data_IF_509615495901
#
_entry.id   IF_509615495901
#
_cell.length_a   1.000
_cell.length_b   1.000
_cell.length_c   1.000
_cell.angle_alpha   90.00
_cell.angle_beta   90.00
_cell.angle_gamma   90.00
#
_symmetry.space_group_name_H-M   'P 1'
#
loop_
_entity.id
_entity.type
_entity.pdbx_description
1 polymer ?
#
# COMPACT_ATOMS: atom_id res chain seq x y z
N UNK A 1 9.11 13.35 21.14
CA UNK A 1 9.23 13.25 22.26
C UNK A 1 10.70 13.06 23.32
N UNK A 2 10.90 13.22 24.75
CA UNK A 2 12.31 13.17 25.29
C UNK A 2 13.28 12.08 24.13
N UNK A 3 12.72 10.64 24.18
CA UNK A 3 13.50 10.31 23.60
C UNK A 3 14.10 10.34 22.08
N UNK A 4 13.37 10.83 20.93
CA UNK A 4 13.32 11.39 19.92
C UNK A 4 14.49 12.69 19.67
N UNK A 5 14.19 13.47 20.72
CA UNK A 5 15.20 14.62 20.85
C UNK A 5 16.63 14.42 21.63
N UNK A 6 17.15 13.00 21.58
CA UNK A 6 17.98 12.78 22.37
C UNK A 6 18.55 11.91 21.13
N UNK A 7 17.93 11.13 19.90
CA UNK A 7 18.19 10.17 19.18
C UNK A 7 18.85 11.03 17.93
N UNK A 8 17.87 12.09 17.40
CA UNK A 8 18.50 12.79 16.18
C UNK A 8 19.53 13.10 15.82
N UNK A 9 19.84 13.90 16.89
CA UNK A 9 21.55 14.64 17.29
C UNK A 9 22.55 13.01 17.01
N UNK A 10 21.89 11.85 17.10
CA UNK A 10 23.37 11.52 16.77
C UNK A 10 22.97 10.54 15.58
N UNK A 11 21.97 10.65 14.79
CA UNK A 11 21.67 10.10 13.57
C UNK A 11 22.85 10.10 13.12
N UNK A 12 23.07 9.15 12.10
CA UNK A 12 24.08 8.81 10.80
C UNK A 12 23.59 8.84 9.48
N UNK A 13 22.74 9.08 9.66
CA UNK A 13 22.17 8.82 7.77
C UNK A 13 21.26 10.05 7.62
N UNK A 14 20.84 10.74 6.69
CA UNK A 14 20.25 11.40 5.83
C UNK A 14 18.60 11.35 6.48
N UNK A 15 17.98 12.75 7.13
CA UNK A 15 16.81 12.76 7.51
C UNK A 15 16.35 13.53 6.91
N UNK A 16 15.49 13.35 5.93
CA UNK A 16 15.09 14.73 4.91
C UNK A 16 13.82 14.79 5.57
N UNK A 17 13.93 16.37 5.63
CA UNK A 17 12.80 17.21 6.49
C UNK A 17 12.18 18.48 5.59
N UNK A 18 11.41 18.96 5.17
CA UNK A 18 11.22 20.51 4.87
C UNK A 18 11.87 21.40 5.71
N UNK A 19 12.08 21.59 7.05
CA UNK A 19 12.85 22.61 8.10
C UNK A 19 14.39 21.82 8.19
N UNK A 20 15.42 22.42 8.14
CA UNK A 20 16.74 21.96 9.32
C UNK A 20 16.94 22.88 10.05
N UNK A 21 17.39 22.06 10.96
CA UNK A 21 17.84 21.97 12.10
C UNK A 21 19.62 22.05 12.72
N UNK A 22 20.10 23.35 12.94
CA UNK A 22 21.74 22.81 13.25
C UNK A 22 21.67 22.06 14.80
N UNK A 23 20.85 21.69 15.54
CA UNK A 23 21.00 20.50 16.60
C UNK A 23 21.14 19.54 15.93
N UNK A 24 21.03 18.76 15.03
CA UNK A 24 20.45 17.54 13.59
C UNK A 24 21.30 17.87 12.96
N UNK A 25 22.46 17.56 12.84
CA UNK A 25 23.43 17.40 11.65
C UNK A 25 22.87 16.90 10.38
N UNK A 26 22.10 15.70 10.79
CA UNK A 26 21.71 14.80 9.91
C UNK A 26 20.67 14.80 9.20
N UNK A 27 20.38 16.27 9.37
CA UNK A 27 18.97 16.83 8.31
C UNK A 27 19.50 17.40 7.14
N UNK A 28 18.60 16.91 6.33
CA UNK A 28 18.60 17.13 4.73
C UNK A 28 17.66 17.68 4.10
N UNK A 29 17.44 18.77 3.52
CA UNK A 29 16.29 19.21 3.20
C UNK A 29 15.69 18.80 1.89
N UNK A 30 14.23 18.17 2.30
CA UNK A 30 13.65 17.65 1.24
C UNK A 30 13.62 17.97 -0.31
N UNK A 31 13.67 17.61 -1.46
CA UNK A 31 14.03 18.25 -2.62
C UNK A 31 12.64 18.32 -3.20
N UNK A 32 11.78 18.81 -2.50
CA UNK A 32 9.57 19.36 -2.74
C UNK A 32 9.78 19.60 -4.16
N UNK A 33 10.66 20.64 -4.32
CA UNK A 33 10.29 21.15 -6.13
C UNK A 33 10.58 19.84 -6.99
N UNK A 34 11.73 19.65 -7.08
CA UNK A 34 12.86 18.63 -8.09
C UNK A 34 11.54 17.15 -8.03
N UNK A 35 11.05 17.02 -6.59
CA UNK A 35 10.52 16.04 -7.04
C UNK A 35 8.89 16.23 -7.91
N UNK A 36 8.47 17.50 -7.60
CA UNK A 36 6.92 17.95 -8.12
C UNK A 36 7.17 17.86 -9.60
N UNK A 37 8.60 18.49 -9.91
CA UNK A 37 9.20 18.79 -11.15
C UNK A 37 9.22 17.20 -12.23
N UNK A 38 9.76 16.37 -11.30
CA UNK A 38 9.97 15.09 -12.23
C UNK A 38 8.55 14.48 -12.44
N UNK A 39 7.69 14.52 -10.93
CA UNK A 39 6.61 13.67 -11.47
C UNK A 39 5.68 13.94 -11.77
N UNK A 40 5.67 15.44 -11.83
CA UNK A 40 4.36 16.39 -12.72
C UNK A 40 3.15 16.20 -11.91
N UNK A 41 3.61 16.33 -10.60
CA UNK A 41 2.35 15.93 -9.60
C UNK A 41 2.50 16.63 -8.52
N UNK A 42 1.67 17.19 -7.41
CA UNK A 42 1.75 17.99 -6.22
C UNK A 42 0.74 17.30 -5.01
N UNK A 43 0.44 16.45 -5.57
CA UNK A 43 -0.67 15.94 -4.64
C UNK A 43 -0.42 14.98 -3.66
N UNK A 44 0.30 15.49 -2.57
CA UNK A 44 1.45 15.09 -1.07
C UNK A 44 0.53 15.89 0.04
N UNK A 45 -0.40 15.10 0.52
CA UNK A 45 -1.06 15.49 1.63
C UNK A 45 -0.74 14.33 3.01
N UNK A 46 -0.01 13.56 2.88
CA UNK A 46 0.99 12.89 4.03
C UNK A 46 2.56 12.18 3.89
N UNK A 47 3.32 12.26 4.56
CA UNK A 47 4.65 11.72 4.90
C UNK A 47 4.74 10.65 4.11
N UNK A 48 3.88 9.41 3.91
CA UNK A 48 3.83 8.40 3.49
C UNK A 48 3.67 8.62 1.69
N UNK A 49 3.22 9.68 1.45
CA UNK A 49 2.90 9.86 -0.35
C UNK A 49 4.42 10.76 -0.41
N UNK A 50 4.70 11.64 0.27
CA UNK A 50 6.07 12.20 0.15
C UNK A 50 7.07 11.47 0.07
N UNK A 51 7.66 10.36 0.65
CA UNK A 51 8.26 8.94 1.02
C UNK A 51 8.54 8.51 -0.64
N UNK A 52 6.90 7.78 -0.85
CA UNK A 52 7.08 7.05 -2.05
C UNK A 52 7.29 7.93 -3.18
N UNK A 53 6.94 8.99 -3.39
CA UNK A 53 6.85 9.93 -4.86
C UNK A 53 9.03 10.62 -4.31
N UNK A 54 9.29 10.35 -3.05
CA UNK A 54 11.05 10.95 -3.14
C UNK A 54 11.35 9.40 -4.19
N UNK A 55 11.02 7.95 -3.41
CA UNK A 55 11.73 6.93 -4.20
C UNK A 55 11.46 6.51 -5.52
N UNK A 56 10.26 6.98 -6.14
CA UNK A 56 10.10 7.53 -7.65
C UNK A 56 11.41 8.51 -7.95
N UNK A 57 11.04 9.44 -7.35
CA UNK A 57 12.22 10.50 -8.19
C UNK A 57 13.75 9.61 -7.89
N UNK A 58 14.26 9.18 -7.11
CA UNK A 58 15.48 8.30 -7.03
C UNK A 58 15.14 7.16 -8.01
N UNK A 59 14.27 6.67 -8.75
CA UNK A 59 14.21 5.49 -9.60
C UNK A 59 14.39 4.48 -8.77
N UNK A 60 14.08 4.09 -7.63
CA UNK A 60 13.76 2.87 -7.19
C UNK A 60 13.13 2.02 -7.84
N UNK A 61 13.11 0.33 -7.92
CA UNK A 61 12.67 -0.47 -8.44
C UNK A 61 11.83 -1.29 -8.21
N UNK A 62 11.90 -0.78 -6.65
CA UNK A 62 10.55 -2.23 -5.21
C UNK A 62 10.83 -1.18 -4.03
N UNK A 63 9.42 -0.84 -3.73
CA UNK A 63 9.35 -0.12 -2.04
C UNK A 63 8.35 -1.34 -1.30
N UNK A 64 8.63 -1.38 0.09
CA UNK A 64 7.85 -2.27 0.79
C UNK A 64 7.02 -1.35 1.84
N UNK A 65 5.62 -1.62 1.93
CA UNK A 65 5.22 -0.46 2.81
C UNK A 65 4.38 -1.09 4.02
N UNK A 66 5.31 -0.88 4.72
CA UNK A 66 4.74 -1.41 6.21
C UNK A 66 4.11 -0.42 7.55
N UNK A 67 3.22 -0.51 8.49
CA UNK A 67 2.54 -0.10 9.23
C UNK A 67 1.60 1.33 9.05
N UNK A 68 1.29 1.08 7.76
CA UNK A 68 0.48 1.85 6.88
C UNK A 68 -1.05 1.27 6.56
N UNK A 69 -1.61 1.20 8.01
CA UNK A 69 -3.14 1.01 8.27
C UNK A 69 -3.76 1.72 8.13
N UNK A 70 -3.71 3.18 7.87
CA UNK A 70 -4.73 4.29 8.25
C UNK A 70 -6.40 4.23 8.77
N UNK A 71 -6.07 3.75 10.09
CA UNK A 71 -7.02 2.95 10.78
C UNK A 71 -7.36 4.03 11.89
N UNK A 72 -7.58 5.28 11.90
CA UNK A 72 -7.76 6.16 12.91
C UNK A 72 -8.89 6.24 13.53
N UNK A 73 -9.51 5.93 14.74
CA UNK A 73 -10.46 5.63 15.11
C UNK A 73 -11.51 6.80 15.30
N UNK A 74 -11.29 7.77 15.13
CA UNK A 74 -11.74 9.35 15.80
C UNK A 74 -11.63 10.39 14.33
N UNK A 75 -11.10 9.99 13.29
CA UNK A 75 -10.92 11.03 12.43
C UNK A 75 -10.53 9.96 10.93
N UNK A 76 -11.80 9.49 10.67
CA UNK A 76 -11.91 8.63 9.21
C UNK A 76 -11.68 9.23 8.49
N UNK A 77 -12.16 10.88 7.90
CA UNK A 77 -11.97 11.55 7.07
C UNK A 77 -10.52 11.82 6.79
N UNK A 78 -9.24 12.33 7.76
CA UNK A 78 -8.44 12.50 7.77
C UNK A 78 -7.93 11.07 7.12
N UNK A 79 -8.05 10.01 7.83
CA UNK A 79 -8.03 8.04 7.73
C UNK A 79 -8.04 8.33 5.97
N UNK A 80 -9.35 8.45 5.20
CA UNK A 80 -9.68 8.20 3.65
C UNK A 80 -9.00 9.15 3.00
N UNK A 81 -8.55 10.12 3.21
CA UNK A 81 -8.53 11.41 2.89
C UNK A 81 -6.45 11.10 2.67
N UNK A 82 -5.48 10.48 3.41
CA UNK A 82 -4.29 10.04 3.19
C UNK A 82 -4.20 8.90 2.51
N UNK A 83 -5.37 7.39 2.93
CA UNK A 83 -5.46 6.67 1.91
C UNK A 83 -5.34 6.97 0.23
N UNK A 84 -6.39 7.29 0.21
CA UNK A 84 -6.40 7.90 -1.32
C UNK A 84 -5.26 8.45 -1.79
N UNK A 85 -4.95 9.29 -1.34
CA UNK A 85 -3.50 9.66 -1.63
C UNK A 85 -2.19 8.80 -1.47
N UNK A 86 -2.21 8.13 -0.92
CA UNK A 86 -1.35 6.91 -0.70
C UNK A 86 -1.81 5.86 -2.04
N UNK A 87 -2.41 5.45 -2.16
CA UNK A 87 -3.55 4.56 -3.42
C UNK A 87 -2.99 5.36 -4.45
N UNK A 88 -2.98 6.24 -4.82
CA UNK A 88 -2.74 7.34 -5.95
C UNK A 88 -0.85 7.19 -6.57
N UNK A 89 -0.31 7.44 -5.31
CA UNK A 89 0.97 7.12 -5.55
C UNK A 89 1.33 5.71 -5.62
N UNK A 90 1.01 5.11 -5.34
CA UNK A 90 0.79 3.35 -5.52
C UNK A 90 0.42 3.08 -7.15
N UNK A 91 -0.50 3.76 -7.47
CA UNK A 91 -0.84 3.72 -8.74
C UNK A 91 0.80 4.32 -9.70
N UNK A 92 0.81 5.36 -9.63
CA UNK A 92 1.94 5.75 -10.36
C UNK A 92 3.18 4.82 -10.25
N UNK A 93 3.25 4.05 -9.18
CA UNK A 93 4.28 3.52 -9.26
C UNK A 93 4.42 2.43 -9.67
N UNK A 94 3.61 1.53 -10.14
CA UNK A 94 2.60 0.91 -11.08
C UNK A 94 3.57 0.80 -12.16
N UNK A 95 2.34 2.07 -12.30
CA UNK A 95 2.89 2.56 -13.75
C UNK A 95 3.88 2.88 -14.30
N UNK A 96 4.77 3.26 -13.78
CA UNK A 96 6.29 3.41 -14.01
C UNK A 96 6.91 2.46 -14.28
N UNK A 97 6.57 0.83 -13.57
CA UNK A 97 7.23 -0.23 -12.95
C UNK A 97 7.56 -0.49 -12.17
N UNK A 98 7.61 0.07 -11.06
CA UNK A 98 8.08 0.11 -9.88
C UNK A 98 7.33 -0.81 -8.85
N UNK A 99 7.79 -2.16 -8.43
CA UNK A 99 6.87 -2.75 -7.87
C UNK A 99 6.19 -2.79 -6.31
N UNK A 100 5.51 -2.83 -5.95
CA UNK A 100 4.89 -2.45 -4.27
C UNK A 100 4.74 -3.50 -3.55
N UNK A 101 4.71 -3.55 -2.69
CA UNK A 101 4.72 -4.89 -1.47
C UNK A 101 3.61 -3.91 -0.07
N UNK A 102 2.42 -4.38 -0.11
CA UNK A 102 1.90 -3.72 1.40
C UNK A 102 1.69 -4.84 2.20
N UNK A 103 1.25 -4.69 3.71
CA UNK A 103 1.34 -5.56 4.63
C UNK A 103 0.24 -6.03 4.58
N UNK A 104 0.11 -7.94 4.61
CA UNK A 104 -1.31 -8.29 4.32
C UNK A 104 -2.71 -7.48 5.26
N UNK A 105 -2.26 -6.60 6.40
CA UNK A 105 -3.42 -5.98 7.34
C UNK A 105 -3.37 -4.58 7.10
N UNK A 106 -2.65 -3.69 5.98
CA UNK A 106 -3.12 -2.55 5.77
C UNK A 106 -4.44 -2.79 4.61
N UNK A 107 -5.02 -1.23 5.35
CA UNK A 107 -6.31 -1.08 4.36
C UNK A 107 -5.90 -0.46 2.92
N UNK A 108 -4.65 -0.39 2.79
CA UNK A 108 -4.06 -0.13 1.27
C UNK A 108 -4.46 -1.14 0.04
N UNK A 109 -5.31 -0.47 -0.81
CA UNK A 109 -5.87 -1.18 -1.69
C UNK A 109 -7.00 -2.28 -1.43
N UNK A 110 -7.20 -2.38 -0.25
CA UNK A 110 -7.92 -3.70 0.91
C UNK A 110 -7.55 -4.65 0.65
N UNK A 111 -5.98 -4.82 1.18
CA UNK A 111 -5.35 -5.57 1.09
C UNK A 111 -5.20 -7.09 2.12
N UNK A 112 -6.07 -6.13 3.20
CA UNK A 112 -6.85 -6.68 4.69
C UNK A 112 -8.07 -7.49 4.47
N UNK A 113 -8.77 -7.31 3.05
CA UNK A 113 -10.11 -8.01 2.95
C UNK A 113 -9.54 -9.17 1.40
N UNK A 114 -10.55 -10.06 1.56
CA UNK A 114 -10.48 -11.18 1.09
C UNK A 114 -10.51 -10.91 -0.47
N UNK A 115 -9.89 -11.25 -1.29
CA UNK A 115 -9.87 -11.27 -2.25
C UNK A 115 -11.15 -11.33 -3.42
N UNK A 116 -11.87 -11.78 -3.25
CA UNK A 116 -13.03 -11.79 -3.65
C UNK A 116 -14.33 -10.19 -3.21
N UNK A 117 -14.20 -10.21 -1.97
CA UNK A 117 -15.07 -8.95 -1.28
C UNK A 117 -14.30 -7.76 -1.80
N UNK A 118 -13.33 -7.56 -2.89
CA UNK A 118 -12.46 -6.60 -3.16
C UNK A 118 -13.70 -6.34 -4.78
N UNK A 119 -13.91 -6.96 -4.75
CA UNK A 119 -15.37 -7.26 -6.33
C UNK A 119 -16.15 -6.66 -5.75
N UNK A 120 -16.82 -5.67 -6.83
CA UNK A 120 -18.03 -5.39 -7.44
C UNK A 120 -19.27 -6.33 -7.05
N UNK A 121 -20.25 -6.04 -6.36
CA UNK A 121 -21.48 -6.89 -5.88
C UNK A 121 -21.66 -8.45 -6.65
N UNK A 122 -21.93 -7.95 -8.13
CA UNK A 122 -22.63 -8.32 -9.17
C UNK A 122 -21.88 -10.18 -9.06
N UNK A 123 -20.08 -9.83 -8.85
CA UNK A 123 -19.29 -11.26 -9.27
C UNK A 123 -19.41 -11.66 -8.23
N UNK A 124 -19.70 -11.54 -6.81
CA UNK A 124 -19.70 -12.09 -5.55
C UNK A 124 -20.90 -12.93 -5.23
N UNK A 125 -21.75 -13.01 -6.07
CA UNK A 125 -23.57 -13.34 -5.69
C UNK A 125 -23.77 -14.44 -5.92
N UNK A 126 -23.22 -15.06 -7.30
CA UNK A 126 -23.48 -16.24 -8.11
C UNK A 126 -22.45 -17.35 -8.25
N UNK A 127 -21.18 -16.65 -8.78
CA UNK A 127 -20.05 -17.15 -8.54
C UNK A 127 -18.62 -16.45 -8.57
N UNK A 128 -18.46 -16.14 -7.24
CA UNK A 128 -17.09 -15.07 -7.26
C UNK A 128 -16.09 -15.41 -7.22
N UNK A 129 -15.53 -14.28 -7.87
CA UNK A 129 -14.51 -14.56 -8.35
C UNK A 129 -13.22 -14.83 -7.05
N UNK A 130 -11.85 -15.71 -7.51
CA UNK A 130 -11.33 -15.61 -6.34
C UNK A 130 -9.83 -15.29 -6.66
N UNK A 131 -8.91 -14.73 -6.59
CA UNK A 131 -7.45 -14.70 -6.31
C UNK A 131 -6.79 -15.50 -5.59
N UNK A 132 -5.73 -15.92 -6.31
CA UNK A 132 -5.00 -17.18 -5.78
C UNK A 132 -3.30 -16.42 -6.14
N UNK A 133 -2.56 -16.95 -5.45
CA UNK A 133 -0.90 -16.58 -5.83
C UNK A 133 -0.27 -18.12 -5.93
N UNK A 134 0.30 -18.39 -6.91
CA UNK A 134 1.40 -19.65 -6.65
C UNK A 134 2.23 -19.42 -6.23
N UNK A 135 3.22 -20.72 -5.96
CA UNK A 135 4.77 -20.32 -5.29
C UNK A 135 5.70 -19.28 -5.84
N UNK A 136 5.39 -19.04 -6.97
CA UNK A 136 6.06 -17.88 -7.61
C UNK A 136 6.02 -16.75 -7.35
N UNK A 137 4.70 -16.29 -6.22
CA UNK A 137 3.72 -15.55 -6.43
C UNK A 137 3.10 -14.50 -7.30
N UNK A 138 2.83 -15.59 -8.36
CA UNK A 138 1.91 -14.83 -9.56
C UNK A 138 0.47 -15.14 -9.07
N UNK A 139 -0.01 -13.80 -9.55
CA UNK A 139 -1.45 -14.15 -9.00
C UNK A 139 -2.27 -14.35 -10.15
N UNK A 140 -3.22 -15.38 -10.02
CA UNK A 140 -4.52 -15.78 -10.99
C UNK A 140 -5.88 -15.54 -10.36
N UNK A 141 -6.29 -14.86 -11.25
CA UNK A 141 -7.99 -14.82 -10.90
C UNK A 141 -8.97 -15.95 -11.88
N UNK A 142 -9.85 -16.44 -11.18
CA UNK A 142 -10.93 -17.96 -11.38
C UNK A 142 -11.80 -17.22 -10.86
N UNK A 143 -12.94 -17.79 -11.52
CA UNK A 143 -14.30 -18.20 -10.61
C UNK A 143 -13.88 -19.15 -9.68
N UNK A 144 -15.24 -19.26 -8.67
CA UNK A 144 -14.99 -20.25 -7.47
C UNK A 144 -15.28 -21.30 -8.10
N UNK A 145 -16.42 -21.98 -9.13
CA UNK A 145 -16.56 -23.11 -9.37
C UNK A 145 -15.50 -23.49 -10.26
N UNK A 146 -14.69 -22.88 -11.38
CA UNK A 146 -13.28 -23.61 -11.92
C UNK A 146 -12.55 -23.51 -10.46
N UNK A 147 -12.72 -22.88 -9.67
CA UNK A 147 -10.77 -23.47 -8.59
C UNK A 147 -10.70 -24.45 -8.74
N UNK A 148 -11.18 -25.73 -8.35
CA UNK A 148 -10.55 -27.31 -8.55
C UNK A 148 -9.81 -27.44 -9.62
N UNK A 149 -9.78 -27.05 -10.96
CA UNK A 149 -9.22 -27.17 -11.94
C UNK A 149 -8.09 -26.17 -12.33
N UNK A 150 -8.16 -24.92 -11.89
CA UNK A 150 -7.43 -23.75 -11.29
C UNK A 150 -6.46 -24.40 -10.84
N UNK A 151 -6.86 -25.26 -9.42
CA UNK A 151 -5.84 -25.99 -8.63
C UNK A 151 -4.68 -26.87 -8.97
N UNK A 152 -5.55 -27.48 -9.68
CA UNK A 152 -4.51 -29.21 -10.69
C UNK A 152 -3.75 -28.37 -11.90
N UNK A 153 -4.13 -27.50 -12.46
CA UNK A 153 -3.59 -26.62 -13.69
C UNK A 153 -2.02 -26.15 -12.69
N UNK A 154 -1.94 -25.69 -11.74
CA UNK A 154 -1.55 -24.58 -11.33
C UNK A 154 -0.52 -24.89 -9.54
N UNK A 155 -0.92 -26.36 -9.12
CA UNK A 155 -0.19 -26.55 -7.85
C UNK A 155 -0.53 -25.40 -6.95
N UNK A 156 -1.54 -24.69 -6.45
CA UNK A 156 -1.83 -24.21 -5.31
C UNK A 156 -2.11 -24.88 -4.54
N UNK A 157 -1.64 -24.22 -2.87
CA UNK A 157 -2.04 -24.52 -1.82
C UNK A 157 -2.94 -23.87 -1.48
N UNK A 158 -4.13 -24.75 -0.68
CA UNK A 158 -5.55 -24.89 -0.96
C UNK A 158 -5.82 -23.60 0.50
N UNK A 159 -6.28 -22.22 0.46
CA UNK A 159 -6.12 -21.18 1.23
C UNK A 159 -7.52 -21.44 1.90
N UNK A 160 -8.02 -22.14 2.99
CA UNK A 160 -9.45 -22.21 3.46
C UNK A 160 -9.99 -21.03 3.62
N UNK A 161 -11.07 -19.95 2.51
CA UNK A 161 -11.43 -19.03 2.82
C UNK A 161 -12.54 -18.98 3.99
N UNK A 162 -12.91 -18.32 4.48
CA UNK A 162 -14.05 -18.18 5.80
C UNK A 162 -15.26 -18.27 4.90
N UNK A 163 -16.21 -19.10 5.36
CA UNK A 163 -17.56 -18.96 5.23
C UNK A 163 -17.97 -17.47 4.64
N UNK A 164 -18.41 -17.19 3.23
CA UNK A 164 -19.31 -15.99 3.39
C UNK A 164 -20.06 -15.86 4.25
N UNK A 165 -20.30 -14.40 4.24
CA UNK A 165 -21.49 -13.66 5.75
C UNK A 165 -22.60 -14.25 4.91
N UNK A 166 -23.39 -14.20 5.85
CA UNK A 166 -24.82 -14.82 5.50
C UNK A 166 -25.57 -13.31 4.96
N UNK A 167 -26.12 -14.00 4.02
CA UNK A 167 -27.06 -11.96 3.06
C UNK A 167 -27.36 -11.25 4.33
N UNK A 168 -27.00 -9.91 4.39
CA UNK A 168 -27.74 -8.91 4.98
C UNK A 168 -29.43 -9.39 4.47
N UNK A 169 -30.14 -9.34 6.04
CA UNK A 169 -31.85 -9.41 5.79
C UNK A 169 -31.64 -8.42 6.21
N UNK A 170 -32.19 -7.14 5.31
CA UNK A 170 -32.87 -5.96 5.68
C UNK A 170 -34.05 -5.87 6.31
#
# INVERSE_FOLDING_TARGET
TDVMRKLLPTFDKPIYSCELDERVPALVEYPIVDVIEDQKCAYLNNTVAYAIAFGLYNKVGHMDLFGMDFSYKHNLHFAEAGRGCVEFWISRCISQGVSIGASPRSALLDSNVDPHERLYGYHRLEDPLMALTDQSGQWIVCHRSRFAEAQEKYDFQRIEMPSAPEPYKG
#
